data_IF_725822032738
#
_entry.id   IF_725822032738
#
_cell.length_a   1.000
_cell.length_b   1.000
_cell.length_c   1.000
_cell.angle_alpha   90.00
_cell.angle_beta   90.00
_cell.angle_gamma   90.00
#
_symmetry.space_group_name_H-M   'P 1'
#
loop_
_entity.id
_entity.type
_entity.pdbx_description
1 polymer ?
#
# COMPACT_ATOMS: atom_id res chain seq x y z
N UNK A 1 39.82 -26.12 -45.72
CA UNK A 1 40.49 -25.57 -44.43
C UNK A 1 38.72 -25.15 -43.67
N UNK A 2 38.21 -26.23 -42.91
CA UNK A 2 38.42 -26.17 -41.50
C UNK A 2 37.62 -24.89 -40.67
N UNK A 3 36.65 -25.22 -40.05
CA UNK A 3 36.25 -25.36 -38.94
C UNK A 3 36.05 -24.78 -37.87
N UNK A 4 34.38 -23.94 -37.22
CA UNK A 4 34.04 -24.13 -35.85
C UNK A 4 32.47 -23.59 -35.95
N UNK A 5 31.63 -24.14 -35.54
CA UNK A 5 30.74 -24.13 -34.45
C UNK A 5 31.25 -22.82 -33.59
N UNK A 6 29.63 -22.24 -33.53
CA UNK A 6 28.25 -22.70 -32.72
C UNK A 6 26.79 -21.82 -32.74
N UNK A 7 26.46 -23.53 -32.58
CA UNK A 7 24.49 -22.69 -32.60
C UNK A 7 25.18 -22.37 -30.60
N UNK A 8 24.15 -21.13 -30.31
CA UNK A 8 22.84 -21.15 -29.41
C UNK A 8 21.95 -20.31 -29.52
N UNK A 9 20.91 -20.22 -29.46
CA UNK A 9 19.43 -18.94 -29.18
C UNK A 9 19.47 -18.13 -27.63
N UNK A 10 18.94 -17.20 -27.61
CA UNK A 10 17.62 -16.94 -27.78
C UNK A 10 17.58 -15.72 -27.28
N UNK A 11 17.23 -14.57 -28.62
CA UNK A 11 15.94 -13.47 -28.54
C UNK A 11 15.60 -13.12 -27.43
N UNK A 12 15.45 -11.71 -27.01
CA UNK A 12 14.70 -10.44 -26.92
C UNK A 12 15.15 -9.37 -27.44
N UNK A 13 13.90 -9.14 -28.49
CA UNK A 13 13.78 -8.22 -29.44
C UNK A 13 13.38 -6.49 -28.65
N UNK A 14 13.94 -5.27 -29.45
CA UNK A 14 13.68 -4.13 -29.90
C UNK A 14 13.82 -2.70 -28.81
N UNK A 15 14.93 -2.34 -29.06
CA UNK A 15 15.00 -0.87 -28.39
C UNK A 15 14.01 -0.57 -29.98
N UNK A 16 14.52 0.86 -29.79
CA UNK A 16 13.70 2.07 -28.53
C UNK A 16 12.82 3.22 -29.73
N UNK A 17 12.79 4.23 -29.14
CA UNK A 17 12.27 5.74 -30.16
C UNK A 17 11.25 6.63 -29.13
N UNK A 18 11.99 7.74 -28.68
CA UNK A 18 11.71 9.20 -28.75
C UNK A 18 10.39 10.19 -28.10
N UNK A 19 10.60 10.55 -27.45
CA UNK A 19 10.42 12.56 -27.05
C UNK A 19 8.73 12.65 -27.96
N UNK A 20 7.76 12.80 -26.94
CA UNK A 20 7.07 13.81 -27.21
C UNK A 20 6.58 14.64 -26.75
N UNK A 21 6.98 15.70 -26.36
CA UNK A 21 6.25 17.20 -25.42
C UNK A 21 4.93 17.53 -26.21
N UNK A 22 4.51 17.88 -24.88
CA UNK A 22 3.24 18.72 -25.73
C UNK A 22 1.50 17.89 -25.12
N UNK A 23 1.00 17.90 -24.05
CA UNK A 23 -0.19 18.54 -24.24
C UNK A 23 -0.49 19.14 -22.73
N UNK A 24 -0.90 20.11 -22.47
CA UNK A 24 -1.18 21.24 -21.50
C UNK A 24 -3.11 20.44 -21.19
N UNK A 25 -3.23 19.83 -20.41
CA UNK A 25 -5.02 19.16 -20.36
C UNK A 25 -5.19 19.55 -18.84
N UNK A 26 -5.56 20.97 -18.62
CA UNK A 26 -6.06 20.98 -17.30
C UNK A 26 -7.25 20.16 -16.41
N UNK A 27 -6.53 19.48 -16.18
CA UNK A 27 -7.75 18.53 -15.31
C UNK A 27 -7.82 18.66 -14.35
N UNK A 28 -8.72 19.22 -13.89
CA UNK A 28 -9.59 19.70 -12.37
C UNK A 28 -8.77 19.25 -11.23
N UNK A 29 -8.81 20.16 -10.63
CA UNK A 29 -8.06 20.99 -9.40
C UNK A 29 -9.00 20.02 -7.92
N UNK A 30 -9.07 18.64 -8.04
CA UNK A 30 -9.26 17.66 -7.12
C UNK A 30 -8.53 16.93 -7.33
N UNK A 31 -8.17 16.43 -6.08
CA UNK A 31 -6.58 14.94 -5.99
C UNK A 31 -7.80 14.47 -5.58
N UNK A 32 -7.86 13.03 -6.27
CA UNK A 32 -9.15 12.10 -5.95
C UNK A 32 -9.00 11.62 -4.20
N UNK A 33 -10.23 11.91 -4.03
CA UNK A 33 -10.06 12.08 -2.17
C UNK A 33 -9.63 10.68 -1.13
N UNK A 34 -8.47 9.66 -2.58
CA UNK A 34 -8.16 8.49 -2.06
C UNK A 34 -6.44 8.30 -2.78
N UNK A 35 -6.22 9.21 -2.85
CA UNK A 35 -5.14 8.99 -3.57
C UNK A 35 -3.42 8.24 -3.02
N UNK A 36 -3.65 8.16 -1.60
CA UNK A 36 -2.96 7.92 -0.62
C UNK A 36 -3.39 6.32 -0.64
N UNK A 37 -4.86 5.88 -0.78
CA UNK A 37 -5.64 4.88 -0.45
C UNK A 37 -5.42 3.70 -1.70
N UNK A 38 -4.49 4.46 -2.66
CA UNK A 38 -4.66 3.23 -3.71
C UNK A 38 -3.29 3.13 -4.02
N UNK A 39 -2.41 3.83 -3.45
CA UNK A 39 -0.94 3.18 -3.37
C UNK A 39 -0.40 2.51 -2.48
N UNK A 40 -1.79 2.41 -0.98
CA UNK A 40 -1.48 1.66 0.33
C UNK A 40 -1.67 0.26 -0.37
N UNK A 41 -2.82 0.10 -1.45
CA UNK A 41 -3.43 -1.48 -1.86
C UNK A 41 -2.66 -1.62 -2.31
N UNK A 42 -1.86 -0.68 -3.24
CA UNK A 42 -0.69 -1.71 -4.41
C UNK A 42 0.46 -2.13 -3.52
N UNK A 43 0.82 -1.55 -2.57
CA UNK A 43 1.77 -2.08 -1.86
C UNK A 43 1.77 -3.00 -0.79
N UNK A 44 0.59 -3.56 -0.56
CA UNK A 44 0.29 -4.47 0.61
C UNK A 44 -1.17 -5.58 -0.23
N UNK A 45 -1.19 -5.49 -1.50
CA UNK A 45 -1.97 -6.35 -1.92
C UNK A 45 -0.99 -7.48 -2.22
N UNK A 46 -1.77 -8.72 -1.80
CA UNK A 46 -1.68 -10.32 -2.35
C UNK A 46 -1.46 -10.51 -4.06
N UNK A 47 -2.80 -10.22 -4.51
CA UNK A 47 -3.06 -10.22 -5.68
C UNK A 47 -3.66 -8.56 -6.20
N UNK A 48 -3.70 -8.53 -7.54
CA UNK A 48 -4.61 -7.67 -8.35
C UNK A 48 -5.81 -7.02 -7.88
N UNK A 49 -6.19 -6.52 -7.49
CA UNK A 49 -7.71 -6.09 -6.79
C UNK A 49 -7.85 -6.44 -5.53
N UNK A 50 -6.96 -7.12 -4.71
CA UNK A 50 -7.16 -7.16 -2.85
C UNK A 50 -7.46 -6.49 -2.39
N UNK A 51 -8.95 -6.00 -1.91
CA UNK A 51 -9.21 -4.87 -1.26
C UNK A 51 -9.59 -5.42 -0.13
N UNK A 52 -9.70 -6.93 0.16
CA UNK A 52 -10.18 -7.33 1.43
C UNK A 52 -8.91 -8.13 2.09
N UNK A 53 -7.79 -8.25 1.71
CA UNK A 53 -6.94 -8.88 2.76
C UNK A 53 -6.59 -8.25 3.82
N UNK A 54 -6.29 -8.61 5.01
CA UNK A 54 -5.74 -8.24 6.59
C UNK A 54 -4.83 -7.47 6.08
N UNK A 55 -3.99 -7.49 5.43
CA UNK A 55 -3.11 -6.48 5.57
C UNK A 55 -3.00 -5.57 4.84
N UNK A 56 -3.65 -5.12 3.65
CA UNK A 56 -4.27 -4.22 3.43
C UNK A 56 -5.58 -3.26 4.22
N UNK A 57 -6.06 -4.00 4.55
CA UNK A 57 -6.86 -3.23 6.01
C UNK A 57 -6.07 -2.50 7.06
N UNK A 58 -5.14 -3.39 7.48
CA UNK A 58 -4.59 -2.89 8.55
C UNK A 58 -3.64 -1.93 7.95
N UNK A 59 -3.14 -1.72 6.84
CA UNK A 59 -2.38 -0.43 6.01
C UNK A 59 -3.36 0.21 5.92
N UNK A 60 -4.28 0.36 5.73
CA UNK A 60 -5.13 1.53 5.46
C UNK A 60 -5.60 2.19 6.61
N UNK A 61 -5.99 1.13 8.50
CA UNK A 61 -6.47 1.72 9.13
C UNK A 61 -5.44 2.31 9.98
N UNK A 62 -4.09 1.90 10.07
CA UNK A 62 -3.02 2.83 10.00
C UNK A 62 -2.88 4.37 9.31
N UNK A 63 -3.14 4.27 8.39
CA UNK A 63 -2.87 5.63 7.74
C UNK A 63 -4.32 6.49 8.22
N UNK A 64 -5.60 6.08 8.34
CA UNK A 64 -6.76 6.86 9.23
C UNK A 64 -6.23 7.32 10.45
N UNK A 65 -5.65 5.77 11.08
CA UNK A 65 -5.24 6.68 13.03
C UNK A 65 -4.15 7.53 12.62
N UNK A 66 -3.18 7.72 11.98
CA UNK A 66 -2.79 8.69 11.67
C UNK A 66 -3.13 10.01 11.41
N UNK A 67 -3.91 9.95 10.64
CA UNK A 67 -4.32 11.23 10.31
C UNK A 67 -5.29 12.08 11.21
N UNK A 68 -6.25 11.08 11.80
CA UNK A 68 -7.19 11.09 13.15
C UNK A 68 -6.61 11.58 14.46
N UNK A 69 -5.28 11.53 14.76
CA UNK A 69 -4.31 11.19 15.88
C UNK A 69 -3.89 12.90 15.63
N UNK A 70 -3.76 13.50 14.37
CA UNK A 70 -2.60 15.09 13.73
C UNK A 70 -4.13 15.36 14.24
N UNK A 71 -5.48 15.12 13.79
CA UNK A 71 -6.43 16.57 13.94
C UNK A 71 -6.97 16.34 15.49
N UNK A 72 -6.71 15.00 16.18
CA UNK A 72 -7.19 15.18 17.84
C UNK A 72 -6.13 15.87 18.26
N UNK A 73 -5.12 16.21 17.83
CA UNK A 73 -3.50 17.33 18.50
C UNK A 73 -4.23 18.79 18.37
N UNK A 74 -4.70 19.36 17.47
CA UNK A 74 -5.27 20.14 17.24
C UNK A 74 -6.68 20.59 17.82
N UNK A 75 -7.79 19.55 18.05
CA UNK A 75 -8.99 19.44 18.22
C UNK A 75 -9.11 18.74 19.49
N UNK A 76 -8.54 18.96 21.20
CA UNK A 76 -8.60 17.81 22.15
C UNK A 76 -9.90 17.55 22.58
N UNK A 77 -10.61 18.10 22.54
CA UNK A 77 -12.17 18.11 23.02
C UNK A 77 -13.14 17.16 22.15
N UNK A 78 -12.63 17.07 20.84
CA UNK A 78 -13.59 15.84 20.01
C UNK A 78 -12.96 14.57 21.02
N UNK A 79 -14.46 14.54 21.67
CA UNK A 79 -14.79 13.10 22.07
C UNK A 79 -15.10 12.19 21.30
N UNK A 80 -15.83 12.53 20.42
CA UNK A 80 -16.55 11.50 19.10
C UNK A 80 -15.42 11.41 18.36
N UNK A 81 -14.39 11.77 17.73
CA UNK A 81 -13.37 11.10 16.61
C UNK A 81 -12.79 10.90 17.78
N UNK A 82 -12.24 10.89 19.09
CA UNK A 82 -11.49 10.10 20.16
C UNK A 82 -11.95 8.65 20.32
N UNK A 83 -13.69 8.26 20.50
CA UNK A 83 -14.27 7.30 20.32
C UNK A 83 -13.96 6.52 19.13
N UNK A 84 -14.38 6.87 17.65
CA UNK A 84 -14.19 6.98 16.48
C UNK A 84 -12.12 5.76 16.49
N UNK A 85 -11.48 6.97 16.84
CA UNK A 85 -9.96 6.25 16.65
C UNK A 85 -9.78 5.04 17.74
N UNK A 86 -10.45 5.13 19.07
CA UNK A 86 -10.25 3.59 20.18
C UNK A 86 -11.06 2.61 19.22
N UNK A 87 -12.28 2.80 18.80
CA UNK A 87 -12.73 1.59 17.54
C UNK A 87 -11.89 1.24 16.66
N UNK A 88 -10.84 2.12 15.76
CA UNK A 88 -10.11 1.97 14.97
C UNK A 88 -8.66 1.33 15.40
N UNK A 89 -8.15 1.55 16.41
CA UNK A 89 -6.91 0.97 16.89
C UNK A 89 -7.68 -0.35 17.46
N UNK A 90 -8.92 -0.83 18.03
CA UNK A 90 -9.37 -2.15 18.34
C UNK A 90 -9.39 -3.02 17.41
N UNK A 91 -10.10 -2.55 16.36
CA UNK A 91 -10.26 -3.30 15.01
C UNK A 91 -8.67 -3.57 14.57
N UNK A 92 -7.74 -2.89 14.22
CA UNK A 92 -6.39 -3.14 13.49
C UNK A 92 -5.87 -3.69 14.55
N UNK A 93 -6.24 -4.08 15.85
CA UNK A 93 -5.37 -5.13 16.67
C UNK A 93 -5.93 -6.63 16.85
N UNK A 94 -7.38 -6.52 16.36
CA UNK A 94 -8.03 -7.56 16.16
C UNK A 94 -7.44 -8.21 15.14
N UNK A 95 -7.67 -7.41 13.65
CA UNK A 95 -6.83 -8.14 12.48
C UNK A 95 -5.81 -8.37 12.57
N UNK A 96 -4.37 -8.00 13.41
CA UNK A 96 -2.99 -8.29 13.70
C UNK A 96 -3.21 -9.45 14.27
N UNK A 97 -4.39 -9.82 15.20
CA UNK A 97 -4.36 -11.42 16.05
C UNK A 97 -4.34 -12.45 15.01
N UNK A 98 -5.64 -12.09 14.37
CA UNK A 98 -6.47 -12.72 13.20
C UNK A 98 -4.99 -13.38 12.16
N UNK A 99 -4.38 -12.36 11.94
CA UNK A 99 -2.77 -13.08 10.75
C UNK A 99 -2.24 -13.60 11.67
N UNK A 100 -1.82 -13.18 13.37
CA UNK A 100 -0.69 -14.08 13.98
C UNK A 100 -1.28 -15.46 14.21
N UNK A 101 -2.83 -15.68 14.59
CA UNK A 101 -2.93 -16.77 14.78
C UNK A 101 -3.18 -17.75 13.60
N UNK A 102 -3.62 -17.23 12.15
CA UNK A 102 -3.19 -17.69 10.40
C UNK A 102 -2.36 -18.01 10.37
N UNK A 103 -1.34 -17.19 10.14
CA UNK A 103 0.64 -16.76 9.71
C UNK A 103 0.68 -16.29 10.59
N UNK A 104 2.22 -16.54 10.93
CA UNK A 104 2.95 -15.68 11.88
C UNK A 104 4.20 -15.01 10.94
N UNK A 105 4.48 -15.69 9.69
CA UNK A 105 5.16 -15.12 8.70
C UNK A 105 5.05 -13.64 7.83
N UNK A 106 3.47 -14.20 7.63
CA UNK A 106 2.95 -12.56 7.03
C UNK A 106 2.40 -11.40 8.35
N UNK A 107 2.03 -12.09 9.85
CA UNK A 107 2.01 -11.08 10.60
C UNK A 107 3.42 -10.29 10.93
N UNK A 108 4.55 -10.96 10.92
CA UNK A 108 5.94 -10.60 10.98
C UNK A 108 6.43 -9.21 9.66
N UNK A 109 5.73 -9.51 8.59
CA UNK A 109 5.59 -8.97 7.35
C UNK A 109 5.38 -7.44 7.70
N UNK A 110 4.13 -7.42 8.19
CA UNK A 110 3.11 -6.39 8.50
C UNK A 110 3.72 -5.68 9.23
N UNK A 111 3.69 -6.03 10.49
CA UNK A 111 4.66 -5.74 11.45
C UNK A 111 5.52 -4.55 11.54
N UNK A 112 6.43 -5.51 10.30
CA UNK A 112 7.90 -4.79 9.79
C UNK A 112 7.54 -3.41 9.46
N UNK A 113 6.52 -3.42 7.81
CA UNK A 113 6.38 -2.88 7.07
C UNK A 113 5.70 -1.34 8.00
N UNK A 114 5.01 -1.70 8.34
CA UNK A 114 4.04 -0.49 9.54
C UNK A 114 4.83 -0.07 10.84
N UNK A 115 5.92 -0.79 10.76
CA UNK A 115 6.74 -0.13 12.38
C UNK A 115 6.31 -0.40 13.43
N UNK A 116 5.05 -1.00 13.74
CA UNK A 116 4.10 -1.41 14.50
C UNK A 116 5.01 -2.46 16.05
N UNK A 117 5.79 -1.81 16.68
CA UNK A 117 6.96 -2.12 17.57
C UNK A 117 6.15 -2.27 18.46
N UNK A 118 6.45 -3.59 19.21
CA UNK A 118 5.77 -3.68 20.70
C UNK A 118 5.96 -2.98 21.88
#
# INVERSE_FOLDING_TARGET
MAVKKEKTTKTVKAKPKTAKVAKVQVASIVPPPHADKKQIIEEFATKQGDTGSPEVQIALLTKRIEKLVGHLKTNPTDNHSRRGLLGMVSKRRRLLNYLAKKNAARFKEVAAKLKLEK
#
